data_IF_756929365607
#
_entry.id   IF_756929365607
#
_cell.length_a   1.000
_cell.length_b   1.000
_cell.length_c   1.000
_cell.angle_alpha   90.00
_cell.angle_beta   90.00
_cell.angle_gamma   90.00
#
_symmetry.space_group_name_H-M   'P 1'
#
loop_
_entity.id
_entity.type
_entity.pdbx_description
1 polymer ?
#
# COMPACT_ATOMS: atom_id res chain seq x y z
N UNK A 1 3.00 -8.82 3.23
CA UNK A 1 3.39 -8.23 4.27
C UNK A 1 2.84 -8.78 5.61
N UNK A 2 3.77 -8.56 6.78
CA UNK A 2 3.61 -9.69 7.50
C UNK A 2 3.57 -8.24 8.99
N UNK A 3 2.89 -7.88 10.00
CA UNK A 3 2.94 -7.13 11.44
C UNK A 3 4.15 -6.46 11.44
N UNK A 4 5.16 -7.53 11.50
CA UNK A 4 6.56 -6.38 11.12
C UNK A 4 7.43 -6.12 10.36
N UNK A 5 6.37 -5.73 9.58
CA UNK A 5 6.81 -4.80 8.19
C UNK A 5 6.75 -3.70 8.64
N UNK A 6 5.52 -3.37 9.44
CA UNK A 6 4.68 -1.82 9.72
C UNK A 6 5.50 -0.88 9.77
N UNK A 7 7.14 -1.21 10.72
CA UNK A 7 7.42 0.20 11.18
C UNK A 7 8.57 0.05 9.75
N UNK A 8 8.93 -0.66 8.94
CA UNK A 8 9.81 -0.28 7.88
C UNK A 8 8.76 0.18 6.97
N UNK A 9 7.25 0.38 6.79
CA UNK A 9 6.29 0.84 6.21
C UNK A 9 6.69 2.07 6.51
N UNK A 10 5.80 2.49 7.72
CA UNK A 10 5.95 3.57 7.67
C UNK A 10 7.13 4.72 7.40
N UNK A 11 8.26 3.86 7.55
CA UNK A 11 9.30 4.83 7.19
C UNK A 11 9.91 5.14 5.59
N UNK A 12 8.50 4.13 5.07
CA UNK A 12 8.77 4.00 3.34
C UNK A 12 7.69 5.36 3.36
N UNK A 13 6.52 5.15 3.64
CA UNK A 13 5.34 5.80 3.52
C UNK A 13 5.85 7.66 4.19
N UNK A 14 6.79 7.97 4.96
CA UNK A 14 7.03 9.01 4.95
C UNK A 14 7.94 9.49 4.11
N UNK A 15 8.69 8.89 3.50
CA UNK A 15 10.00 9.36 2.47
C UNK A 15 9.19 10.32 1.05
N UNK A 16 9.68 11.66 0.89
CA UNK A 16 9.63 12.84 0.06
C UNK A 16 8.61 12.44 -1.08
N UNK A 17 9.33 11.29 -2.19
CA UNK A 17 8.74 11.22 -3.33
C UNK A 17 7.61 9.93 -2.94
N UNK A 18 7.42 9.03 -2.09
CA UNK A 18 5.99 8.34 -1.72
C UNK A 18 4.61 9.29 -1.36
N UNK A 19 5.07 10.30 -0.49
CA UNK A 19 4.22 11.25 0.34
C UNK A 19 3.75 12.22 -0.91
N UNK A 20 4.73 12.52 -1.89
CA UNK A 20 3.92 13.50 -3.35
C UNK A 20 3.01 12.60 -4.09
N UNK A 21 3.08 11.20 -4.41
CA UNK A 21 1.73 10.84 -5.03
C UNK A 21 0.96 9.68 -3.25
N UNK A 22 1.75 9.37 -2.48
CA UNK A 22 0.44 8.47 -1.96
C UNK A 22 0.32 9.34 -0.25
N UNK A 23 -1.20 9.87 -0.53
CA UNK A 23 -1.99 10.64 0.41
C UNK A 23 -1.03 12.18 0.24
N UNK A 24 -0.11 12.68 -0.15
CA UNK A 24 -0.04 13.90 -0.05
C UNK A 24 0.79 14.01 1.52
N UNK A 25 1.30 15.45 1.35
CA UNK A 25 2.08 16.13 2.94
C UNK A 25 1.02 16.14 3.92
N UNK A 26 -0.38 16.41 3.73
CA UNK A 26 -0.84 16.43 5.05
C UNK A 26 -1.47 14.86 5.36
N UNK A 27 -1.17 14.21 4.78
CA UNK A 27 -1.23 12.37 5.15
C UNK A 27 0.13 11.65 5.70
N UNK A 28 1.11 12.25 6.03
CA UNK A 28 2.22 11.97 6.45
C UNK A 28 1.68 11.12 7.44
N UNK A 29 1.80 9.40 7.96
CA UNK A 29 1.12 8.65 8.50
C UNK A 29 2.30 9.11 9.93
N UNK A 30 1.51 8.57 11.14
CA UNK A 30 2.19 8.50 12.48
C UNK A 30 2.36 6.96 12.37
N UNK A 31 3.55 6.18 12.68
CA UNK A 31 3.59 4.50 13.20
C UNK A 31 2.49 4.27 13.66
N UNK A 32 1.32 4.39 14.74
CA UNK A 32 0.02 4.09 15.19
C UNK A 32 -0.63 4.40 13.93
N UNK A 33 -0.75 5.38 13.10
CA UNK A 33 -1.86 4.88 12.32
C UNK A 33 -2.03 4.45 11.00
N UNK A 34 -0.62 3.72 10.86
CA UNK A 34 0.29 2.63 9.89
C UNK A 34 -0.35 1.28 10.93
N UNK A 35 -0.20 1.37 11.93
CA UNK A 35 -0.69 0.09 12.49
C UNK A 35 -2.14 -0.25 13.01
N UNK A 36 -2.96 1.03 12.85
CA UNK A 36 -4.17 1.25 12.88
C UNK A 36 -5.07 0.41 11.27
N UNK A 37 -4.35 1.24 10.37
CA UNK A 37 -4.40 1.16 8.85
C UNK A 37 -3.94 -0.33 8.04
N UNK A 38 -3.00 -0.17 8.27
CA UNK A 38 -2.18 -0.96 7.36
C UNK A 38 -2.26 -2.96 8.24
N UNK A 39 -2.49 -3.51 9.24
CA UNK A 39 -2.50 -4.38 9.76
C UNK A 39 -3.05 -4.99 9.13
N UNK A 40 -2.86 -6.43 8.75
CA UNK A 40 -3.10 -7.87 7.27
C UNK A 40 -3.94 -8.10 8.39
N UNK A 41 -4.85 -7.76 9.28
CA UNK A 41 -6.38 -8.19 9.89
C UNK A 41 -7.44 -6.71 9.35
N UNK A 42 -6.80 -5.66 9.36
CA UNK A 42 -7.55 -4.75 9.31
C UNK A 42 -7.89 -4.47 7.31
N UNK A 43 -6.62 -4.75 6.82
CA UNK A 43 -6.50 -5.10 4.99
C UNK A 43 -7.43 -6.28 4.62
N UNK A 44 -7.27 -7.70 5.40
CA UNK A 44 -8.16 -8.58 5.09
C UNK A 44 -9.40 -7.86 5.11
N UNK A 45 -10.02 -7.17 6.19
CA UNK A 45 -11.69 -6.99 5.81
C UNK A 45 -12.00 -6.12 5.20
N UNK A 46 -11.03 -5.78 3.94
CA UNK A 46 -11.14 -4.62 3.53
C UNK A 46 -11.11 -5.07 2.16
N UNK A 47 -11.28 -6.60 1.96
CA UNK A 47 -10.25 -7.12 0.73
C UNK A 47 -8.96 -6.89 0.27
N UNK A 48 -8.52 -6.00 0.64
CA UNK A 48 -7.10 -5.60 0.30
C UNK A 48 -6.02 -6.66 0.97
N UNK A 49 -5.38 -7.24 -0.12
CA UNK A 49 -3.65 -8.07 0.50
C UNK A 49 -2.78 -7.12 -0.17
N UNK A 50 -1.85 -7.15 0.94
CA UNK A 50 -0.55 -6.58 1.19
C UNK A 50 0.62 -7.09 0.97
N UNK A 51 1.70 -6.89 -0.26
CA UNK A 51 2.97 -7.59 -0.24
C UNK A 51 4.30 -6.37 -0.24
N UNK A 52 5.38 -6.86 0.01
CA UNK A 52 6.23 -6.32 -0.04
C UNK A 52 7.34 -6.83 -0.90
N UNK A 53 7.78 -5.96 -2.24
CA UNK A 53 8.07 -6.59 -3.05
C UNK A 53 9.53 -6.31 -2.68
N UNK A 54 10.30 -7.53 -3.49
CA UNK A 54 11.93 -8.09 -3.03
C UNK A 54 12.77 -8.22 -3.80
N UNK A 55 13.56 -7.31 -4.15
CA UNK A 55 14.53 -7.63 -5.42
C UNK A 55 15.66 -8.19 -4.47
N UNK A 56 16.32 -9.79 -5.10
CA UNK A 56 16.97 -10.72 -4.01
C UNK A 56 16.14 -10.79 -2.65
N UNK A 57 17.19 -10.43 -1.67
CA UNK A 57 16.64 -10.65 -0.50
C UNK A 57 16.59 -9.47 0.43
N UNK A 58 16.59 -8.03 -0.72
CA UNK A 58 16.17 -7.14 -0.16
C UNK A 58 14.61 -6.28 -0.55
N UNK A 59 13.98 -5.71 0.82
CA UNK A 59 12.38 -5.30 0.01
C UNK A 59 12.83 -3.55 -0.18
N UNK A 60 12.17 -3.45 -1.08
CA UNK A 60 12.30 -2.84 -2.04
C UNK A 60 11.19 -1.48 -2.57
N UNK A 61 9.82 -2.09 -1.98
CA UNK A 61 8.89 -1.31 -1.94
C UNK A 61 7.27 -2.06 -1.48
N UNK A 62 6.64 -1.26 -1.49
CA UNK A 62 5.02 -1.56 -0.98
C UNK A 62 3.89 -2.02 -2.24
N UNK A 63 3.11 -2.89 -2.18
CA UNK A 63 1.97 -3.45 -3.12
C UNK A 63 1.14 -3.74 -2.44
N UNK A 64 -0.33 -3.46 -2.64
CA UNK A 64 -1.48 -3.69 -2.58
C UNK A 64 -2.26 -4.48 -3.74
N UNK A 65 -3.16 -5.58 -3.64
CA UNK A 65 -4.09 -5.66 -4.52
C UNK A 65 -5.54 -5.85 -4.21
N UNK A 66 -6.72 -5.37 -4.33
CA UNK A 66 -8.08 -5.16 -3.96
C UNK A 66 -9.12 -5.78 -4.67
N UNK A 67 -9.91 -6.46 -4.35
CA UNK A 67 -11.23 -6.74 -4.88
C UNK A 67 -11.83 -5.35 -5.18
N UNK A 68 -12.02 -5.22 -6.93
CA UNK A 68 -12.83 -3.61 -7.01
C UNK A 68 -14.41 -3.60 -6.86
N UNK A 69 -14.94 -5.52 -6.52
CA UNK A 69 -16.53 -4.85 -6.87
C UNK A 69 -16.59 -4.65 -5.37
N UNK A 70 -17.20 -3.56 -4.79
CA UNK A 70 -17.26 -3.60 -3.33
C UNK A 70 -16.45 -3.17 -2.50
N UNK A 71 -15.19 -2.60 -2.73
CA UNK A 71 -14.39 -1.60 -2.39
C UNK A 71 -15.15 -0.37 -1.59
N UNK A 72 -16.23 -0.13 -1.94
CA UNK A 72 -16.82 1.25 -0.57
C UNK A 72 -16.67 2.21 -1.01
N UNK A 73 -17.13 3.36 -0.31
CA UNK A 73 -16.83 4.84 0.08
C UNK A 73 -16.78 5.46 -1.67
N UNK A 74 -17.60 4.99 -2.85
CA UNK A 74 -17.77 5.87 -3.68
C UNK A 74 -16.63 5.09 -4.95
N UNK A 75 -16.19 4.21 -4.48
CA UNK A 75 -15.25 3.45 -5.27
C UNK A 75 -15.73 2.32 -6.12
N UNK A 76 -15.61 2.04 -7.59
CA UNK A 76 -15.55 1.04 -8.25
C UNK A 76 -16.98 0.59 -7.79
N UNK A 77 -18.32 1.69 -7.71
CA UNK A 77 -19.74 1.42 -8.21
C UNK A 77 -20.39 0.56 -9.04
N UNK A 78 -20.08 1.19 -9.92
CA UNK A 78 -21.01 0.38 -11.49
C UNK A 78 -19.88 -1.26 -11.59
N UNK A 79 -18.95 -1.79 -10.98
CA UNK A 79 -17.92 -2.63 -11.36
C UNK A 79 -19.09 -4.34 -10.40
N UNK A 80 -19.40 -4.91 -11.86
CA UNK A 80 -20.69 -5.87 -11.42
C UNK A 80 -19.72 -7.34 -11.55
N UNK A 81 -18.31 -7.40 -11.83
CA UNK A 81 -17.22 -8.78 -12.25
C UNK A 81 -16.90 -8.75 -10.47
N UNK A 82 -17.01 -9.74 -10.15
CA UNK A 82 -15.92 -10.31 -8.58
C UNK A 82 -14.98 -10.93 -8.91
N UNK A 83 -14.14 -10.71 -10.74
CA UNK A 83 -12.74 -11.16 -11.02
C UNK A 83 -12.10 -9.95 -11.18
N UNK A 84 -12.25 -8.91 -10.86
CA UNK A 84 -11.54 -7.42 -10.99
C UNK A 84 -11.14 -7.24 -10.10
N UNK A 85 -9.48 -7.17 -10.29
CA UNK A 85 -8.48 -6.64 -9.08
C UNK A 85 -7.70 -5.00 -9.39
N UNK A 86 -7.48 -4.27 -8.80
CA UNK A 86 -7.37 -2.98 -9.02
C UNK A 86 -5.55 -3.12 -8.16
N UNK A 87 -4.64 -2.59 -8.20
CA UNK A 87 -3.64 -2.61 -7.16
C UNK A 87 -3.14 -1.02 -7.39
N UNK A 88 -2.37 -1.23 -6.22
CA UNK A 88 -1.57 0.52 -6.28
C UNK A 88 0.06 -0.21 -5.33
N UNK A 89 0.88 0.42 -5.29
CA UNK A 89 2.51 0.29 -5.17
C UNK A 89 3.53 1.24 -5.25
N UNK A 90 4.53 1.25 -4.23
CA UNK A 90 5.25 2.58 -4.59
C UNK A 90 6.82 1.70 -4.46
N UNK A 91 7.92 1.93 -5.08
CA UNK A 91 9.27 1.76 -4.80
C UNK A 91 9.87 2.79 -3.13
N UNK A 92 10.22 1.90 -2.06
CA UNK A 92 10.83 2.52 -1.59
C UNK A 92 12.15 3.19 -1.84
N UNK A 93 13.03 3.16 -2.25
CA UNK A 93 14.18 3.67 -2.56
C UNK A 93 14.47 4.81 -3.61
N UNK A 94 14.09 6.38 -3.49
CA UNK A 94 13.94 6.99 -4.50
C UNK A 94 15.55 6.78 -5.57
N UNK A 95 16.57 6.62 -5.73
CA UNK A 95 17.68 6.20 -6.46
C UNK A 95 17.69 4.67 -7.58
N UNK A 96 16.25 4.20 -6.91
CA UNK A 96 15.93 2.74 -8.01
C UNK A 96 15.01 3.29 -9.15
N UNK A 97 14.38 4.65 -9.00
CA UNK A 97 13.43 5.16 -9.48
C UNK A 97 13.97 5.25 -11.32
N UNK A 98 12.50 5.21 -12.26
CA UNK A 98 13.48 5.64 -13.68
C UNK A 98 14.17 4.32 -14.31
N UNK A 99 14.41 3.28 -13.73
CA UNK A 99 15.50 2.06 -14.03
C UNK A 99 14.98 0.83 -14.46
N UNK A 100 12.74 0.61 -14.62
CA UNK A 100 12.48 -0.40 -14.77
C UNK A 100 11.48 -0.07 -14.12
#
# INVERSE_FOLDING_TARGET
>A
MAENDLPMLHAWLNRPHIVEWWGGEDERPTLDEVLEHYSPEVLANQAVVPYIAMLDDEPIGYAQSYIALGSGDGWWEDETDPGVRGIDQSLANPSQLNKG
#
